data_IF_236257097065
#
_entry.id   IF_236257097065
#
_cell.length_a   1.000
_cell.length_b   1.000
_cell.length_c   1.000
_cell.angle_alpha   90.00
_cell.angle_beta   90.00
_cell.angle_gamma   90.00
#
_symmetry.space_group_name_H-M   'P 1'
#
loop_
_entity.id
_entity.type
_entity.pdbx_description
1 polymer ?
#
# COMPACT_ATOMS: atom_id res chain seq x y z
N UNK A 1 -38.10 -4.94 -6.75
CA UNK A 1 -38.72 -3.34 -6.36
C UNK A 1 -37.17 -3.23 -5.44
N UNK A 2 -36.34 -3.33 -5.85
CA UNK A 2 -35.04 -2.93 -4.98
C UNK A 2 -34.34 -1.62 -5.28
N UNK A 3 -35.48 -0.32 -4.58
CA UNK A 3 -35.09 0.90 -4.53
C UNK A 3 -34.42 1.53 -3.12
N UNK A 4 -34.64 0.23 -2.69
CA UNK A 4 -34.22 0.76 -1.09
C UNK A 4 -32.93 -0.01 -0.38
N UNK A 5 -32.37 -0.72 -0.94
CA UNK A 5 -31.22 -1.07 -1.26
C UNK A 5 -29.48 -0.39 -1.59
N UNK A 6 -29.86 0.25 -2.57
CA UNK A 6 -29.30 1.52 -3.23
C UNK A 6 -29.00 2.59 -2.48
N UNK A 7 -30.26 2.91 -1.16
CA UNK A 7 -29.98 4.14 -0.55
C UNK A 7 -29.14 4.04 0.65
N UNK A 8 -28.77 2.52 0.87
CA UNK A 8 -28.10 2.86 2.20
C UNK A 8 -26.68 2.97 1.80
N UNK A 9 -26.40 2.98 0.74
CA UNK A 9 -25.06 3.08 0.63
C UNK A 9 -25.24 4.86 0.05
N UNK A 10 -25.62 5.63 0.06
CA UNK A 10 -25.71 6.85 0.28
C UNK A 10 -26.11 7.77 1.07
N UNK A 11 -25.77 6.70 2.34
CA UNK A 11 -26.02 7.88 3.65
C UNK A 11 -25.08 8.19 4.68
N UNK A 12 -24.15 8.87 3.74
CA UNK A 12 -23.48 10.27 4.30
C UNK A 12 -23.44 10.19 5.73
N UNK A 13 -21.78 9.47 6.33
CA UNK A 13 -21.24 9.87 6.91
C UNK A 13 -19.43 9.64 6.26
N UNK A 14 -18.54 10.61 6.03
CA UNK A 14 -17.77 10.05 5.03
C UNK A 14 -16.72 9.56 5.95
N UNK A 15 -17.13 8.42 6.40
CA UNK A 15 -16.31 7.21 7.08
C UNK A 15 -14.93 6.96 6.79
N UNK A 16 -13.75 6.90 7.07
CA UNK A 16 -12.87 7.00 6.29
C UNK A 16 -12.27 5.28 6.45
N UNK A 17 -11.86 4.94 5.44
CA UNK A 17 -11.69 3.64 4.74
C UNK A 17 -10.62 2.52 6.13
N UNK A 18 -10.99 1.48 6.30
CA UNK A 18 -10.16 0.34 7.08
C UNK A 18 -8.73 1.09 7.01
N UNK A 19 -8.38 0.89 5.77
CA UNK A 19 -6.82 1.59 5.34
C UNK A 19 -6.58 2.71 5.35
N UNK A 20 -7.53 4.00 5.48
CA UNK A 20 -7.25 5.44 6.09
C UNK A 20 -6.88 4.72 7.37
N UNK A 21 -7.51 4.37 8.12
CA UNK A 21 -8.08 4.27 9.44
C UNK A 21 -6.08 3.89 10.32
N UNK A 22 -5.71 2.64 9.42
CA UNK A 22 -4.15 1.60 10.11
C UNK A 22 -3.36 3.16 9.49
N UNK A 23 -3.29 3.95 8.11
CA UNK A 23 -2.17 4.79 7.99
C UNK A 23 -2.77 6.08 8.54
N UNK A 24 -3.26 6.61 9.61
CA UNK A 24 -3.29 7.57 10.63
C UNK A 24 -2.92 6.82 11.68
N UNK A 25 -3.35 5.80 12.41
CA UNK A 25 -2.66 4.98 13.31
C UNK A 25 -1.30 5.22 13.17
N UNK A 26 -0.61 4.24 11.85
CA UNK A 26 0.36 4.26 11.94
C UNK A 26 1.46 5.65 11.87
N UNK A 27 0.41 6.96 11.65
CA UNK A 27 1.54 8.11 11.36
C UNK A 27 1.62 8.67 12.56
N UNK A 28 -0.03 8.54 13.38
CA UNK A 28 0.16 8.93 15.07
C UNK A 28 1.16 8.66 15.60
N UNK A 29 1.53 7.34 15.89
CA UNK A 29 2.29 6.36 16.74
C UNK A 29 3.88 7.08 16.38
N UNK A 30 3.80 6.74 15.05
CA UNK A 30 5.21 7.53 14.50
C UNK A 30 5.84 8.83 14.43
N UNK A 31 4.41 9.85 15.27
CA UNK A 31 4.69 11.02 15.44
C UNK A 31 5.36 11.22 16.53
N UNK A 32 4.77 10.36 17.42
CA UNK A 32 4.64 10.09 19.06
C UNK A 32 6.25 9.63 19.44
N UNK A 33 6.95 8.60 18.28
CA UNK A 33 8.05 8.05 18.49
C UNK A 33 9.16 8.86 18.02
N UNK A 34 9.13 9.92 17.00
CA UNK A 34 9.65 11.05 16.90
C UNK A 34 9.69 12.02 17.77
N UNK A 35 8.77 12.52 17.97
CA UNK A 35 8.83 14.04 18.73
C UNK A 35 8.78 13.89 20.45
N UNK A 36 8.96 12.69 21.21
CA UNK A 36 9.39 12.35 22.51
C UNK A 36 10.59 13.27 22.38
N UNK A 37 10.39 13.67 23.95
CA UNK A 37 11.53 14.89 24.47
C UNK A 37 11.82 14.24 26.15
N UNK A 38 10.78 13.39 26.74
CA UNK A 38 10.25 13.37 28.03
C UNK A 38 10.79 12.33 28.61
N UNK A 39 11.20 11.32 29.93
CA UNK A 39 10.76 9.85 29.92
C UNK A 39 9.30 9.44 29.85
N UNK A 40 8.52 10.32 30.10
CA UNK A 40 6.79 10.11 30.40
C UNK A 40 6.65 9.80 28.70
N UNK A 41 6.89 11.17 27.84
CA UNK A 41 6.33 11.00 26.54
C UNK A 41 7.00 9.85 25.76
N UNK A 42 8.14 8.99 26.12
CA UNK A 42 9.05 8.40 25.61
C UNK A 42 8.14 6.96 25.80
N UNK A 43 8.00 6.71 26.94
CA UNK A 43 6.92 5.43 27.54
C UNK A 43 5.46 5.49 27.12
N UNK A 44 4.90 6.52 26.81
CA UNK A 44 3.46 6.59 26.44
C UNK A 44 3.70 6.18 24.65
N UNK A 45 4.64 6.50 24.04
CA UNK A 45 5.05 6.50 22.65
C UNK A 45 5.19 4.88 22.49
N UNK A 46 6.09 4.63 23.32
CA UNK A 46 6.38 2.82 23.37
C UNK A 46 5.38 2.32 23.38
N UNK A 47 4.05 2.57 24.58
CA UNK A 47 3.10 1.78 24.45
C UNK A 47 2.30 2.12 23.59
N UNK A 48 1.72 3.20 23.12
CA UNK A 48 1.09 3.41 21.76
C UNK A 48 1.35 2.49 20.46
N UNK A 49 3.46 2.07 20.17
CA UNK A 49 3.30 1.37 19.35
C UNK A 49 2.98 -0.06 19.47
N UNK A 50 2.87 -0.62 21.06
CA UNK A 50 2.65 -1.64 21.12
C UNK A 50 1.32 -2.18 21.11
N UNK A 51 0.14 -1.35 21.23
CA UNK A 51 -1.25 -1.27 21.21
C UNK A 51 -1.35 -1.46 20.11
N UNK A 52 -1.11 -0.51 18.83
CA UNK A 52 -0.94 -0.61 17.12
C UNK A 52 -0.86 -2.14 16.71
N UNK A 53 0.92 -2.47 17.58
CA UNK A 53 1.13 -3.53 16.63
C UNK A 53 -0.09 -4.77 17.38
N UNK A 54 -0.47 -4.86 18.66
CA UNK A 54 -1.15 -5.66 19.37
C UNK A 54 -3.06 -6.08 18.54
N UNK A 55 -3.59 -4.74 18.43
CA UNK A 55 -4.27 -4.92 17.72
C UNK A 55 -4.52 -5.28 16.13
N UNK A 56 -3.49 -4.78 15.24
CA UNK A 56 -2.80 -5.33 13.97
C UNK A 56 -2.72 -7.02 14.17
N UNK A 57 -1.69 -7.45 15.32
CA UNK A 57 -1.86 -9.16 15.27
C UNK A 57 -2.97 -9.59 15.10
N UNK A 58 -3.86 -9.11 16.42
CA UNK A 58 -4.80 -9.58 16.58
C UNK A 58 -5.90 -9.59 15.40
N UNK A 59 -6.25 -8.93 14.48
CA UNK A 59 -6.74 -8.93 13.15
C UNK A 59 -6.41 -9.53 12.12
N UNK A 60 -4.89 -9.99 12.26
CA UNK A 60 -4.34 -10.82 11.10
C UNK A 60 -4.60 -12.51 11.40
N UNK A 61 -4.53 -13.13 12.99
CA UNK A 61 -4.73 -14.18 13.44
C UNK A 61 -6.34 -14.79 13.34
N UNK A 62 -7.08 -13.73 12.58
CA UNK A 62 -8.17 -13.72 12.35
C UNK A 62 -8.21 -15.12 11.02
N UNK A 63 -9.49 -16.32 11.36
CA UNK A 63 -9.58 -17.41 10.23
C UNK A 63 -9.76 -16.72 8.74
N UNK A 64 -10.70 -15.89 9.00
CA UNK A 64 -11.29 -15.12 7.93
C UNK A 64 -10.45 -13.91 7.34
N UNK A 65 -8.96 -13.91 8.15
CA UNK A 65 -8.03 -12.67 7.05
C UNK A 65 -8.15 -13.26 5.73
N UNK A 66 -8.35 -11.96 4.72
CA UNK A 66 -8.87 -12.13 3.51
C UNK A 66 -7.04 -11.79 2.65
N UNK A 67 -6.24 -11.80 3.51
CA UNK A 67 -4.69 -11.32 2.92
C UNK A 67 -4.03 -13.09 2.78
N UNK A 68 -3.66 -13.24 1.53
CA UNK A 68 -2.44 -14.26 0.93
C UNK A 68 -1.49 -14.54 2.59
N UNK A 69 -1.15 -16.09 2.49
CA UNK A 69 -0.37 -16.64 3.60
C UNK A 69 0.99 -15.79 4.06
N UNK A 70 1.73 -15.30 2.68
CA UNK A 70 2.80 -15.61 2.46
C UNK A 70 2.85 -14.22 3.15
N UNK A 71 2.07 -13.11 2.52
CA UNK A 71 1.65 -11.69 3.48
C UNK A 71 1.33 -11.78 4.90
N UNK A 72 0.62 -12.45 5.03
CA UNK A 72 0.19 -12.24 6.44
C UNK A 72 1.27 -13.21 7.62
N UNK A 73 2.05 -13.95 7.26
CA UNK A 73 3.17 -14.45 8.05
C UNK A 73 4.22 -13.61 7.92
N UNK A 74 4.75 -12.64 7.13
CA UNK A 74 5.28 -11.85 7.44
C UNK A 74 4.92 -10.66 7.89
N UNK A 75 3.52 -9.77 7.70
CA UNK A 75 3.03 -9.30 8.87
C UNK A 75 3.35 -9.40 10.00
N UNK A 76 2.87 -10.68 10.20
CA UNK A 76 2.97 -11.53 11.91
C UNK A 76 4.57 -11.44 12.30
N UNK A 77 5.42 -11.91 11.60
CA UNK A 77 6.94 -12.12 11.64
C UNK A 77 7.17 -10.51 12.08
N UNK A 78 6.83 -9.12 10.99
CA UNK A 78 7.33 -8.07 11.24
C UNK A 78 6.67 -7.40 12.66
N UNK A 79 5.15 -7.76 13.10
CA UNK A 79 4.84 -7.08 14.21
C UNK A 79 5.47 -7.89 15.38
N UNK A 80 5.20 -9.04 15.20
CA UNK A 80 6.01 -9.68 16.85
C UNK A 80 7.32 -9.16 17.18
N UNK A 81 7.79 -9.18 15.99
CA UNK A 81 9.62 -8.20 16.07
C UNK A 81 9.54 -6.52 16.39
N UNK A 82 8.64 -6.15 16.23
CA UNK A 82 8.04 -4.55 16.95
C UNK A 82 7.66 -4.42 18.19
N UNK A 83 7.00 -5.78 18.51
CA UNK A 83 6.27 -5.35 19.84
C UNK A 83 7.58 -6.11 20.78
N UNK A 84 8.39 -6.78 20.66
CA UNK A 84 9.42 -7.34 20.82
C UNK A 84 10.12 -6.38 21.19
N UNK A 85 10.81 -5.78 20.26
CA UNK A 85 11.68 -4.51 20.22
C UNK A 85 11.14 -3.48 21.32
N UNK A 86 9.69 -2.65 21.21
CA UNK A 86 9.20 -1.92 21.96
C UNK A 86 9.36 -2.21 23.29
N UNK A 87 8.92 -3.57 24.13
CA UNK A 87 9.23 -4.03 25.29
C UNK A 87 10.51 -4.02 25.66
N UNK A 88 11.98 -3.94 25.10
CA UNK A 88 13.23 -3.89 25.48
C UNK A 88 13.43 -2.85 25.71
N UNK A 89 13.01 -1.73 24.62
CA UNK A 89 13.13 0.15 24.25
C UNK A 89 12.54 0.31 25.26
N UNK A 90 11.14 0.05 26.54
CA UNK A 90 10.76 0.54 27.52
C UNK A 90 12.02 0.43 28.80
N UNK A 91 12.35 -0.72 28.85
CA UNK A 91 13.31 -1.01 29.96
C UNK A 91 14.63 -0.73 29.70
N UNK A 92 15.01 -0.10 28.09
CA UNK A 92 16.70 0.18 27.75
C UNK A 92 16.43 1.55 27.05
N UNK A 93 17.70 2.02 27.37
CA UNK A 93 18.03 2.93 26.08
C UNK A 93 18.20 2.83 24.97
N UNK A 94 17.21 2.59 24.33
CA UNK A 94 17.42 1.92 22.35
C UNK A 94 17.00 3.51 21.90
N UNK A 95 17.86 3.17 20.90
CA UNK A 95 17.17 4.26 19.30
C UNK A 95 15.77 3.18 19.36
N UNK A 96 14.95 4.38 18.74
CA UNK A 96 13.93 4.22 18.26
C UNK A 96 13.62 4.47 17.20
N UNK A 97 14.41 4.88 16.28
CA UNK A 97 14.63 4.67 14.61
C UNK A 97 13.91 3.48 13.90
N UNK A 98 14.78 2.43 14.29
CA UNK A 98 13.87 1.10 13.79
C UNK A 98 12.32 0.89 13.86
N UNK A 99 11.85 1.49 14.78
CA UNK A 99 10.32 1.38 14.87
C UNK A 99 9.74 2.41 14.09
N UNK A 100 10.48 3.42 13.84
CA UNK A 100 9.97 4.47 13.00
C UNK A 100 9.65 4.35 11.25
N UNK A 101 11.07 3.76 11.05
CA UNK A 101 11.71 2.81 9.85
C UNK A 101 10.30 1.71 9.44
N UNK A 102 10.25 0.80 10.71
CA UNK A 102 9.09 -0.40 10.02
C UNK A 102 7.56 0.63 9.88
N UNK A 103 6.97 1.33 10.83
CA UNK A 103 6.05 1.94 11.12
C UNK A 103 6.26 3.23 9.45
N UNK A 104 6.79 3.65 8.87
CA UNK A 104 6.80 4.57 7.88
C UNK A 104 6.71 3.30 6.87
N UNK A 105 7.12 2.31 6.47
CA UNK A 105 7.55 1.19 5.82
C UNK A 105 5.77 0.96 5.56
N UNK A 106 4.91 0.60 6.43
CA UNK A 106 3.33 0.21 7.22
C UNK A 106 2.50 1.48 6.14
N UNK A 107 2.79 2.45 6.37
CA UNK A 107 1.94 4.11 5.84
C UNK A 107 2.37 3.88 4.74
N UNK A 108 3.81 3.59 4.19
CA UNK A 108 4.07 3.36 2.31
C UNK A 108 3.13 2.52 1.25
N UNK A 109 3.51 1.21 2.51
CA UNK A 109 2.70 0.02 1.75
C UNK A 109 0.88 0.33 1.63
N UNK A 110 0.45 1.15 2.55
CA UNK A 110 -0.64 1.44 2.83
C UNK A 110 -1.49 1.98 2.04
N UNK A 111 -0.80 3.72 1.85
CA UNK A 111 -1.31 4.72 0.63
C UNK A 111 -1.51 4.07 -0.38
N UNK A 112 -2.82 4.25 -1.16
CA UNK A 112 -3.04 3.57 -2.55
C UNK A 112 -1.87 4.30 -3.59
N UNK A 113 -1.61 2.59 -4.45
CA UNK A 113 -0.54 2.85 -5.09
C UNK A 113 -1.50 3.90 -6.13
N UNK A 114 -0.65 5.07 -6.29
CA UNK A 114 -0.41 5.64 -7.20
C UNK A 114 -1.11 5.23 -8.70
N UNK A 115 -1.92 4.83 -9.17
CA UNK A 115 -2.16 3.96 -10.63
C UNK A 115 -0.91 4.51 -11.76
N UNK A 116 -0.04 3.12 -11.72
CA UNK A 116 0.76 3.63 -12.61
C UNK A 116 0.21 3.90 -13.76
N UNK A 117 0.06 4.77 -14.77
CA UNK A 117 -0.06 5.27 -16.25
C UNK A 117 -0.30 4.07 -16.68
N UNK A 118 -0.94 3.82 -17.83
CA UNK A 118 -1.32 2.27 -18.50
C UNK A 118 -0.10 2.69 -19.84
N UNK A 119 1.11 1.87 -19.63
CA UNK A 119 1.70 2.07 -20.48
C UNK A 119 0.87 1.44 -21.55
N UNK A 120 0.95 2.37 -22.87
CA UNK A 120 0.73 2.56 -24.11
C UNK A 120 1.01 1.11 -24.75
N UNK A 121 0.50 -0.03 -24.75
CA UNK A 121 1.22 -0.84 -26.05
C UNK A 121 1.60 0.01 -27.06
N UNK A 122 2.47 0.14 -27.59
CA UNK A 122 3.11 0.15 -29.05
C UNK A 122 2.74 -0.90 -29.62
N UNK A 123 1.69 -0.76 -30.50
CA UNK A 123 1.30 -1.73 -31.65
C UNK A 123 2.81 -1.65 -32.77
N UNK A 124 3.53 -2.94 -32.59
CA UNK A 124 4.33 -3.14 -33.42
C UNK A 124 3.72 -3.81 -35.09
N UNK A 125 3.40 -2.36 -35.93
CA UNK A 125 3.71 -2.59 -37.24
C UNK A 125 4.45 -3.26 -37.74
N UNK A 126 4.38 -4.22 -38.62
CA UNK A 126 5.59 -4.88 -39.60
C UNK A 126 5.55 -3.97 -40.93
N UNK A 127 6.67 -3.58 -41.44
CA UNK A 127 6.73 -3.02 -42.73
C UNK A 127 6.18 -4.18 -43.52
N UNK A 128 5.56 -4.26 -44.78
CA UNK A 128 5.08 -4.29 -45.83
C UNK A 128 6.27 -4.18 -46.84
N UNK A 129 7.24 -5.39 -46.72
CA UNK A 129 8.61 -5.13 -48.00
C UNK A 129 7.80 -4.79 -49.58
N UNK A 130 8.69 -3.92 -49.46
CA UNK A 130 8.10 -3.90 -50.96
C UNK A 130 8.76 -4.79 -51.87
N UNK A 131 8.03 -5.29 -53.09
CA UNK A 131 8.27 -5.69 -54.10
C UNK A 131 8.25 -4.92 -55.59
N UNK A 132 9.36 -4.75 -55.63
CA UNK A 132 9.60 -4.22 -57.02
C UNK A 132 9.29 -5.20 -58.42
N UNK A 133 8.07 -4.49 -59.09
CA UNK A 133 8.99 -4.41 -60.58
C UNK A 133 8.39 -3.57 -61.75
N UNK A 134 9.35 -3.51 -63.07
CA UNK A 134 9.18 -2.60 -63.19
C UNK A 134 8.34 -2.33 -64.73
N UNK A 135 7.95 -1.21 -65.35
CA UNK A 135 7.79 -1.25 -66.94
C UNK A 135 6.90 -1.90 -67.71
N UNK A 136 6.40 -2.18 -68.56
CA UNK A 136 5.86 -1.59 -69.71
C UNK A 136 4.81 -0.33 -70.60
N UNK A 137 5.31 0.38 -70.88
CA UNK A 137 4.42 1.48 -71.71
C UNK A 137 5.02 0.97 -73.19
N UNK A 138 4.02 0.62 -74.53
CA UNK A 138 4.14 1.93 -75.81
C UNK A 138 3.09 2.76 -75.92
N UNK A 139 3.58 3.56 -76.59
CA UNK A 139 2.67 4.48 -78.05
C UNK A 139 2.00 3.64 -78.94
N UNK A 140 0.82 4.12 -79.36
CA UNK A 140 0.49 4.03 -80.48
C UNK A 140 -0.84 4.07 -80.77
N UNK A 141 -2.20 5.20 -81.07
CA UNK A 141 -2.32 5.67 -82.57
C UNK A 141 -3.13 4.51 -83.41
N UNK A 142 -4.10 5.19 -83.64
CA UNK A 142 -4.90 4.87 -85.34
C UNK A 142 -6.50 4.04 -85.06
N UNK A 143 -7.30 5.33 -85.27
CA UNK A 143 -8.39 5.15 -85.57
C UNK A 143 -9.54 6.66 -85.75
#
# INVERSE_FOLDING_TARGET
MSYAASQYQQQSGSYLSGREIEVMAFTHVNTLLKTQKTPTARLEALSANQKLWSVLLSSLNRVDCPLDDILKQDLITVGTWSMRYSNIALNRDLPLAPLMDINQDMIDGLKPAKQAAPMSSYSTQLPTSGSSDNAHRPLQLMG
#
